data_IF_013121687240
#
_entry.id   IF_013121687240
#
_cell.length_a   1.000
_cell.length_b   1.000
_cell.length_c   1.000
_cell.angle_alpha   90.00
_cell.angle_beta   90.00
_cell.angle_gamma   90.00
#
_symmetry.space_group_name_H-M   'P 1'
#
loop_
_entity.id
_entity.type
_entity.pdbx_description
1 polymer ?
#
# COMPACT_ATOMS: atom_id res chain seq x y z
N UNK A 1 9.70 7.68 -36.93
CA UNK A 1 9.32 9.13 -37.08
C UNK A 1 9.90 9.90 -36.31
N UNK A 2 9.71 10.06 -34.91
CA UNK A 2 9.64 11.17 -34.70
C UNK A 2 11.60 11.00 -33.85
N UNK A 3 12.21 10.13 -34.50
CA UNK A 3 13.86 10.46 -34.19
C UNK A 3 14.11 11.28 -35.75
N UNK A 4 13.39 10.65 -36.71
CA UNK A 4 13.58 11.58 -38.30
C UNK A 4 12.96 12.91 -37.98
N UNK A 5 12.05 13.30 -37.19
CA UNK A 5 11.25 14.68 -36.57
C UNK A 5 12.68 15.51 -36.12
N UNK A 6 13.39 14.46 -35.24
CA UNK A 6 13.89 15.46 -34.35
C UNK A 6 15.49 15.64 -35.81
N UNK A 7 16.01 15.04 -36.46
CA UNK A 7 17.29 14.98 -37.70
C UNK A 7 16.91 16.05 -38.40
N UNK A 8 15.90 16.43 -38.93
CA UNK A 8 15.56 17.42 -39.24
C UNK A 8 15.57 18.66 -38.39
N UNK A 9 16.30 18.83 -37.50
CA UNK A 9 16.09 19.96 -36.81
C UNK A 9 17.68 20.40 -36.94
N UNK A 10 17.81 21.13 -37.75
CA UNK A 10 18.89 22.20 -38.11
C UNK A 10 19.14 23.05 -36.81
N UNK A 11 20.75 22.69 -36.23
CA UNK A 11 20.87 23.33 -35.60
C UNK A 11 21.35 24.82 -35.74
N UNK A 12 20.31 25.71 -35.55
CA UNK A 12 20.20 27.36 -35.95
C UNK A 12 19.91 27.72 -34.52
N UNK A 13 21.08 28.79 -34.66
CA UNK A 13 21.20 29.63 -33.35
C UNK A 13 19.98 30.48 -33.24
N UNK A 14 19.17 29.99 -32.09
CA UNK A 14 18.01 30.46 -31.52
C UNK A 14 16.69 30.27 -31.74
N UNK A 15 17.07 28.98 -32.05
CA UNK A 15 15.13 28.09 -31.92
C UNK A 15 15.51 27.12 -30.42
N UNK A 16 14.39 27.43 -29.92
CA UNK A 16 13.84 26.72 -29.07
C UNK A 16 13.81 24.98 -29.63
N UNK A 17 14.18 23.74 -28.65
CA UNK A 17 14.52 23.13 -29.04
C UNK A 17 13.30 22.09 -29.02
N UNK A 18 12.85 21.38 -30.05
CA UNK A 18 11.89 20.71 -30.37
C UNK A 18 10.63 20.01 -29.46
N UNK A 19 11.93 19.67 -28.56
CA UNK A 19 11.29 18.43 -27.17
C UNK A 19 11.18 19.69 -26.18
N UNK A 20 11.19 21.07 -26.17
CA UNK A 20 10.31 21.97 -25.29
C UNK A 20 9.18 22.91 -25.81
N UNK A 21 9.37 22.34 -26.73
CA UNK A 21 7.61 23.16 -27.13
C UNK A 21 6.59 22.62 -26.98
N UNK A 22 5.85 23.12 -25.91
CA UNK A 22 4.58 22.81 -25.30
C UNK A 22 3.14 22.80 -26.21
N UNK A 23 2.40 22.28 -26.32
CA UNK A 23 1.45 21.86 -26.90
C UNK A 23 -0.18 23.36 -26.20
N UNK A 24 -1.10 22.90 -26.84
CA UNK A 24 -1.87 24.13 -26.35
C UNK A 24 -2.40 23.89 -24.71
N UNK A 25 -2.42 23.07 -24.19
CA UNK A 25 -2.13 22.33 -22.81
C UNK A 25 -0.96 22.94 -21.82
N UNK A 26 0.03 23.05 -22.12
CA UNK A 26 1.52 23.36 -21.60
C UNK A 26 2.16 22.01 -21.59
N UNK A 27 1.62 21.06 -21.98
CA UNK A 27 2.44 19.57 -21.78
C UNK A 27 3.64 19.28 -23.26
N UNK A 28 4.71 18.80 -22.87
CA UNK A 28 5.79 18.93 -23.93
C UNK A 28 6.09 17.66 -24.33
N UNK A 29 6.19 17.07 -25.47
CA UNK A 29 6.38 15.29 -25.94
C UNK A 29 6.92 14.93 -25.10
N UNK A 30 7.50 14.87 -23.98
CA UNK A 30 8.28 13.86 -23.11
C UNK A 30 6.56 14.02 -21.81
N UNK A 31 6.03 15.01 -21.64
CA UNK A 31 4.84 15.29 -20.60
C UNK A 31 3.46 14.68 -21.12
N UNK A 32 3.63 14.59 -22.19
CA UNK A 32 2.43 13.73 -23.15
C UNK A 32 2.58 12.37 -23.18
N UNK A 33 4.27 11.63 -23.48
CA UNK A 33 4.20 10.50 -23.31
C UNK A 33 3.71 9.87 -22.33
N UNK A 34 3.69 10.37 -20.97
CA UNK A 34 3.98 10.11 -19.71
C UNK A 34 2.31 10.21 -19.26
N UNK A 35 1.71 11.10 -19.95
CA UNK A 35 0.11 11.45 -19.62
C UNK A 35 -0.83 10.53 -20.34
N UNK A 36 0.07 9.79 -21.99
CA UNK A 36 -0.67 8.84 -22.66
C UNK A 36 -0.71 7.58 -22.37
N UNK A 37 0.47 6.85 -21.17
CA UNK A 37 1.20 5.67 -21.20
C UNK A 37 1.38 5.36 -21.88
N UNK A 38 2.41 5.73 -22.98
CA UNK A 38 3.52 5.87 -23.82
C UNK A 38 4.67 5.18 -22.95
N UNK A 39 4.80 4.06 -22.81
CA UNK A 39 6.23 3.61 -22.57
C UNK A 39 7.11 3.46 -23.56
N UNK A 40 6.82 2.82 -25.22
CA UNK A 40 8.09 2.92 -25.32
C UNK A 40 8.63 4.06 -25.49
N UNK A 41 7.82 5.23 -26.00
CA UNK A 41 8.54 6.63 -25.96
C UNK A 41 8.80 7.17 -24.99
N UNK A 42 8.47 6.90 -23.85
CA UNK A 42 8.89 7.17 -22.88
C UNK A 42 10.32 7.23 -22.31
N UNK A 43 10.46 5.61 -22.47
CA UNK A 43 11.42 4.88 -22.73
C UNK A 43 12.87 5.70 -23.18
N UNK A 44 13.01 6.29 -24.54
CA UNK A 44 13.05 6.33 -25.55
C UNK A 44 13.46 7.80 -25.26
N UNK A 45 12.94 8.77 -25.01
CA UNK A 45 13.11 10.05 -24.64
C UNK A 45 14.04 10.27 -22.84
N UNK A 46 14.06 8.91 -22.04
CA UNK A 46 14.44 9.03 -21.07
C UNK A 46 15.74 8.59 -21.30
N UNK A 47 16.18 7.81 -22.40
CA UNK A 47 17.49 7.69 -22.84
C UNK A 47 18.22 8.50 -23.42
N UNK A 48 18.14 9.55 -23.77
CA UNK A 48 18.59 10.68 -24.33
C UNK A 48 18.65 11.57 -22.85
N UNK A 49 17.72 11.61 -21.99
CA UNK A 49 18.05 12.85 -20.52
C UNK A 49 19.16 11.84 -19.59
N UNK A 50 19.68 10.71 -19.72
CA UNK A 50 20.59 10.00 -18.92
C UNK A 50 21.86 9.93 -19.22
N UNK A 51 22.66 10.48 -17.99
CA UNK A 51 24.30 10.24 -18.56
C UNK A 51 25.06 9.51 -17.42
N UNK A 52 25.86 8.54 -18.09
CA UNK A 52 26.23 7.41 -17.10
C UNK A 52 27.46 7.91 -17.26
N UNK A 53 27.50 8.03 -15.85
CA UNK A 53 28.67 8.28 -14.52
C UNK A 53 29.91 7.63 -15.17
N UNK A 54 29.27 6.08 -14.50
CA UNK A 54 30.80 5.01 -14.67
C UNK A 54 29.90 3.52 -14.97
N UNK A 55 31.23 2.70 -15.54
CA UNK A 55 30.13 1.67 -15.81
C UNK A 55 31.48 0.66 -15.03
N UNK A 56 31.15 -0.56 -13.75
CA UNK A 56 31.97 -1.09 -13.28
C UNK A 56 31.40 -2.58 -12.94
N UNK A 57 31.61 -3.55 -14.33
CA UNK A 57 31.21 -4.54 -14.53
C UNK A 57 29.79 -4.72 -14.75
N UNK A 58 29.27 -5.32 -13.83
CA UNK A 58 27.84 -5.29 -13.78
C UNK A 58 26.97 -4.35 -13.12
N UNK A 59 28.33 -2.83 -12.44
CA UNK A 59 27.40 -2.21 -11.70
C UNK A 59 27.01 -0.81 -13.01
N UNK A 60 26.18 -0.14 -13.25
CA UNK A 60 26.34 1.46 -13.83
C UNK A 60 25.84 2.08 -13.27
N UNK A 61 26.22 3.38 -12.76
CA UNK A 61 25.79 4.34 -11.71
C UNK A 61 25.58 5.21 -12.80
N UNK A 62 24.06 5.61 -13.02
CA UNK A 62 23.59 7.19 -14.16
C UNK A 62 22.69 8.10 -13.30
N UNK A 63 23.36 9.41 -14.18
CA UNK A 63 22.81 10.58 -13.75
C UNK A 63 21.28 10.66 -14.60
N UNK A 64 20.11 10.87 -13.79
CA UNK A 64 18.96 11.21 -14.55
C UNK A 64 18.72 12.50 -14.65
N UNK A 65 18.22 12.99 -15.59
CA UNK A 65 17.62 14.50 -15.59
C UNK A 65 16.18 14.65 -14.76
N UNK A 66 15.89 14.94 -14.09
CA UNK A 66 14.98 15.34 -13.00
C UNK A 66 14.24 16.50 -13.52
N UNK A 67 14.24 17.85 -14.34
CA UNK A 67 13.87 18.31 -15.53
C UNK A 67 12.59 18.07 -15.87
N UNK A 68 11.39 18.92 -15.51
CA UNK A 68 10.09 18.42 -15.98
C UNK A 68 9.25 16.92 -15.08
N UNK A 69 10.20 16.38 -14.58
CA UNK A 69 9.69 14.95 -13.65
C UNK A 69 8.96 15.66 -12.06
N UNK A 70 9.79 16.44 -11.66
CA UNK A 70 9.90 16.92 -10.90
C UNK A 70 8.90 17.84 -10.10
N UNK A 71 8.18 17.88 -8.82
CA UNK A 71 7.12 19.03 -8.83
C UNK A 71 7.74 19.90 -8.30
N UNK A 72 9.30 20.24 -7.93
CA UNK A 72 9.37 21.56 -7.84
C UNK A 72 9.63 22.71 -8.92
N UNK A 73 8.27 23.86 -8.69
CA UNK A 73 9.03 24.61 -9.36
C UNK A 73 7.83 25.02 -10.69
N UNK A 74 7.83 23.65 -10.90
CA UNK A 74 6.42 23.59 -12.29
C UNK A 74 5.18 23.40 -11.60
N UNK A 75 4.20 24.28 -12.29
CA UNK A 75 2.58 24.31 -12.03
C UNK A 75 2.22 23.14 -12.32
N UNK A 76 2.64 22.07 -13.49
CA UNK A 76 1.95 20.96 -13.67
C UNK A 76 2.86 19.75 -13.58
N UNK A 77 3.63 19.37 -13.18
CA UNK A 77 4.97 18.26 -12.91
C UNK A 77 4.74 16.57 -13.42
N UNK A 78 5.65 16.04 -14.01
CA UNK A 78 5.07 14.81 -14.99
C UNK A 78 4.37 14.19 -13.59
N UNK A 79 4.60 13.76 -12.52
CA UNK A 79 4.26 13.00 -11.24
C UNK A 79 2.69 13.41 -10.97
N UNK A 80 2.21 14.50 -10.95
CA UNK A 80 1.02 15.21 -10.90
C UNK A 80 -0.13 14.60 -11.88
N UNK A 81 0.72 14.98 -13.02
CA UNK A 81 0.11 14.61 -14.54
C UNK A 81 -0.85 12.90 -14.56
N UNK A 82 0.23 12.51 -14.09
CA UNK A 82 0.62 10.50 -14.35
C UNK A 82 -0.55 10.43 -13.04
N UNK A 83 -0.51 10.77 -12.07
CA UNK A 83 -1.94 10.50 -11.05
C UNK A 83 -2.77 10.80 -11.02
N UNK A 84 -3.55 12.16 -11.81
CA UNK A 84 -3.94 12.85 -12.18
C UNK A 84 -5.03 12.01 -13.56
N UNK A 85 -4.28 11.65 -14.27
CA UNK A 85 -4.81 11.35 -15.62
C UNK A 85 -5.83 9.98 -15.16
N UNK A 86 -6.55 9.65 -15.96
CA UNK A 86 -7.85 8.66 -16.06
C UNK A 86 -7.27 6.93 -17.04
N UNK A 87 -5.98 7.53 -17.07
CA UNK A 87 -5.76 6.34 -18.32
C UNK A 87 -4.85 5.34 -17.25
N UNK A 88 -5.34 4.17 -17.47
CA UNK A 88 -4.47 3.19 -16.97
C UNK A 88 -3.08 2.78 -17.13
N UNK A 89 -2.92 3.41 -18.52
CA UNK A 89 -0.98 2.75 -18.94
C UNK A 89 -0.28 3.83 -18.37
N UNK A 90 -0.34 5.55 -17.80
CA UNK A 90 -0.01 5.75 -17.80
C UNK A 90 0.75 5.46 -16.03
N UNK A 91 0.32 4.32 -15.47
CA UNK A 91 0.57 4.59 -13.95
C UNK A 91 1.53 3.16 -14.47
N UNK A 92 1.78 2.94 -15.30
CA UNK A 92 2.80 1.56 -16.08
C UNK A 92 4.41 2.85 -16.00
N UNK A 93 4.02 4.31 -16.70
CA UNK A 93 5.69 4.47 -16.40
C UNK A 93 6.28 5.00 -14.75
N UNK A 94 5.31 4.57 -14.10
CA UNK A 94 5.45 5.02 -12.43
C UNK A 94 6.56 3.60 -12.08
N UNK A 95 6.88 2.48 -12.84
CA UNK A 95 8.01 1.31 -13.09
C UNK A 95 9.06 2.06 -13.27
N UNK A 96 9.33 2.60 -14.38
CA UNK A 96 10.24 2.79 -14.90
C UNK A 96 11.50 3.32 -14.09
N UNK A 97 12.48 2.92 -13.81
CA UNK A 97 13.64 2.89 -13.22
C UNK A 97 14.21 4.97 -12.21
N UNK A 98 13.95 5.61 -13.43
CA UNK A 98 14.06 6.88 -12.95
C UNK A 98 13.13 7.29 -11.75
N UNK A 99 12.23 7.16 -12.18
CA UNK A 99 10.43 7.77 -11.85
C UNK A 99 10.42 7.00 -10.18
N UNK A 100 10.73 5.48 -10.38
CA UNK A 100 10.45 4.77 -9.12
C UNK A 100 11.30 5.10 -8.38
N UNK A 101 12.64 4.90 -8.36
CA UNK A 101 13.13 5.55 -7.19
C UNK A 101 13.47 6.91 -7.40
N UNK A 102 13.01 8.07 -7.88
CA UNK A 102 12.82 8.94 -7.26
C UNK A 102 11.19 9.32 -5.82
N UNK A 103 10.74 8.64 -6.59
CA UNK A 103 9.23 8.63 -5.68
C UNK A 103 9.84 7.71 -4.35
N UNK A 104 10.86 6.07 -4.38
CA UNK A 104 10.76 5.65 -3.16
C UNK A 104 12.24 6.36 -2.28
N UNK A 105 12.89 6.96 -2.82
CA UNK A 105 13.79 8.00 -2.11
C UNK A 105 12.93 9.63 -1.43
N UNK A 106 11.76 10.04 -1.96
CA UNK A 106 10.65 10.74 -1.76
C UNK A 106 9.92 10.50 -0.91
N UNK A 107 9.75 9.11 -0.85
CA UNK A 107 8.48 8.16 0.70
C UNK A 107 9.31 8.10 1.60
N UNK A 108 10.59 7.24 1.39
CA UNK A 108 11.10 7.29 2.57
C UNK A 108 11.93 8.06 3.23
N UNK A 109 12.38 9.28 2.78
CA UNK A 109 13.55 10.29 3.48
C UNK A 109 11.89 11.26 4.03
N UNK A 110 10.75 11.41 3.22
CA UNK A 110 9.67 12.92 3.64
C UNK A 110 8.43 11.81 3.96
N UNK A 111 7.71 11.31 3.13
CA UNK A 111 6.38 10.99 2.91
C UNK A 111 6.28 9.96 4.01
N UNK A 112 6.74 9.03 4.05
CA UNK A 112 6.58 7.82 5.42
C UNK A 112 6.45 8.81 6.97
N UNK A 113 7.18 9.89 7.48
CA UNK A 113 7.64 10.00 8.76
C UNK A 113 6.36 10.89 8.80
N UNK A 114 6.43 12.23 7.90
CA UNK A 114 5.24 13.06 8.19
C UNK A 114 3.71 12.12 7.59
N UNK A 115 3.69 11.55 6.81
CA UNK A 115 2.72 10.57 6.77
C UNK A 115 1.93 9.79 8.23
N UNK A 116 3.02 9.05 8.64
CA UNK A 116 2.95 8.83 10.23
C UNK A 116 2.36 9.43 11.00
N UNK A 117 3.21 11.16 10.91
CA UNK A 117 2.63 12.53 12.08
C UNK A 117 1.10 12.70 11.77
N UNK A 118 1.26 13.06 10.55
CA UNK A 118 -0.44 12.94 10.32
C UNK A 118 -1.03 12.44 10.03
N UNK A 119 -0.98 11.22 10.21
CA UNK A 119 -1.86 9.77 11.26
C UNK A 119 -1.94 9.59 12.41
N UNK A 120 -0.92 10.04 12.92
CA UNK A 120 -0.92 10.38 14.58
C UNK A 120 -1.85 11.50 15.13
N UNK A 121 -1.85 12.54 14.51
CA UNK A 121 -2.50 13.84 14.56
C UNK A 121 -3.90 13.49 14.76
N UNK A 122 -4.43 12.99 13.34
CA UNK A 122 -5.74 12.84 13.04
C UNK A 122 -6.65 11.50 13.89
N UNK A 123 -5.54 10.36 14.15
CA UNK A 123 -6.19 9.70 15.46
C UNK A 123 -6.33 10.33 16.36
N UNK A 124 -5.69 11.46 16.93
CA UNK A 124 -5.75 12.25 18.22
C UNK A 124 -7.22 12.83 18.40
N UNK A 125 -7.22 13.80 16.74
CA UNK A 125 -8.51 14.45 16.24
C UNK A 125 -9.46 13.07 16.26
N UNK A 126 -9.70 12.26 16.19
CA UNK A 126 -10.54 11.27 15.68
C UNK A 126 -11.03 11.01 17.98
N UNK A 127 -9.48 10.53 18.64
CA UNK A 127 -10.25 10.53 19.87
C UNK A 127 -10.72 11.48 20.38
N UNK A 128 -10.39 12.67 20.12
CA UNK A 128 -10.68 14.21 21.33
C UNK A 128 -12.56 14.27 20.29
N UNK A 129 -12.45 13.69 18.92
CA UNK A 129 -14.13 13.31 18.64
C UNK A 129 -14.70 12.56 19.19
N UNK A 130 -14.38 11.35 19.22
CA UNK A 130 -15.01 10.26 20.47
C UNK A 130 -15.41 11.11 21.89
N UNK A 131 -14.30 11.54 22.31
CA UNK A 131 -14.43 12.05 23.72
C UNK A 131 -15.63 13.17 23.71
N UNK A 132 -15.80 13.49 22.88
CA UNK A 132 -16.80 14.96 22.75
C UNK A 132 -18.30 13.81 22.39
N UNK A 133 -18.05 13.25 21.56
CA UNK A 133 -19.35 12.52 21.66
C UNK A 133 -19.55 11.44 23.31
N UNK A 134 -18.79 10.98 23.88
CA UNK A 134 -19.29 10.46 25.08
C UNK A 134 -19.52 11.31 26.11
N UNK A 135 -19.08 12.46 26.23
CA UNK A 135 -19.30 13.46 27.13
C UNK A 135 -20.95 14.47 26.55
N UNK A 136 -20.65 14.25 25.85
CA UNK A 136 -22.56 14.46 25.14
C UNK A 136 -23.61 14.90 26.63
N UNK A 137 -23.80 16.31 26.58
CA UNK A 137 -25.04 17.02 27.66
C UNK A 137 -25.97 15.81 27.82
N UNK A 138 -26.30 14.81 28.55
CA UNK A 138 -27.21 14.47 28.33
C UNK A 138 -28.13 14.88 29.89
N UNK A 139 -29.35 15.28 29.90
CA UNK A 139 -29.98 15.00 31.25
C UNK A 139 -30.96 13.84 31.58
N UNK A 140 -31.23 13.43 32.76
CA UNK A 140 -32.55 12.34 32.96
C UNK A 140 -33.70 13.03 32.17
N UNK A 141 -34.73 11.97 31.63
CA UNK A 141 -35.98 12.34 30.97
C UNK A 141 -36.54 12.84 32.40
N UNK A 142 -37.32 14.05 32.20
CA UNK A 142 -38.00 14.64 33.18
C UNK A 142 -39.95 14.26 33.46
N UNK A 143 -40.25 12.98 33.03
CA UNK A 143 -41.10 12.35 32.96
C UNK A 143 -40.96 11.11 33.71
N UNK A 144 -41.84 10.16 34.18
CA UNK A 144 -41.96 8.95 34.14
C UNK A 144 -42.12 7.82 33.16
N UNK A 145 -41.87 7.09 33.43
CA UNK A 145 -41.94 5.54 32.04
C UNK A 145 -43.76 5.79 31.65
N UNK A 146 -43.98 5.95 30.72
CA UNK A 146 -46.11 5.89 30.43
C UNK A 146 -45.86 4.79 29.92
N UNK A 147 -45.17 3.75 29.11
CA UNK A 147 -45.42 2.75 28.32
C UNK A 147 -44.21 1.69 28.33
N UNK A 148 -44.59 0.19 28.25
CA UNK A 148 -43.66 -1.12 28.44
C UNK A 148 -42.51 -0.53 27.51
N UNK A 149 -43.07 0.03 26.15
CA UNK A 149 -41.65 -0.26 24.96
C UNK A 149 -41.70 1.31 25.28
N UNK A 150 -41.35 2.18 26.44
CA UNK A 150 -40.39 3.22 26.51
C UNK A 150 -39.60 3.15 27.15
N UNK A 151 -38.19 2.58 26.89
CA UNK A 151 -36.91 2.48 27.17
C UNK A 151 -35.66 3.93 27.69
N UNK A 152 -36.44 4.77 27.36
CA UNK A 152 -35.55 6.16 27.02
C UNK A 152 -35.40 7.07 28.43
N UNK A 153 -34.16 6.38 29.02
CA UNK A 153 -33.62 6.68 30.35
C UNK A 153 -33.06 8.72 30.49
N UNK A 154 -32.52 8.83 29.46
CA UNK A 154 -32.26 10.09 29.05
C UNK A 154 -32.63 10.50 28.30
N UNK A 155 -32.88 12.03 27.86
CA UNK A 155 -32.78 13.05 26.64
C UNK A 155 -31.88 14.14 27.31
N UNK A 156 -31.35 14.48 25.71
CA UNK A 156 -30.24 15.32 25.20
C UNK A 156 -30.86 16.76 25.85
N UNK A 157 -29.61 17.34 26.45
CA UNK A 157 -30.00 19.06 26.84
C UNK A 157 -30.23 19.95 25.88
N UNK A 158 -31.32 20.41 26.03
CA UNK A 158 -32.09 21.82 24.78
C UNK A 158 -30.41 22.98 24.87
N UNK A 159 -30.22 22.90 23.56
CA UNK A 159 -29.25 23.96 23.31
C UNK A 159 -29.03 25.30 23.88
N UNK A 160 -30.26 25.58 24.61
CA UNK A 160 -29.79 27.20 25.30
C UNK A 160 -29.84 26.49 26.82
N UNK A 161 -30.10 25.34 27.49
CA UNK A 161 -29.55 24.73 28.51
C UNK A 161 -28.26 24.67 29.15
N UNK A 162 -27.54 24.67 27.41
CA UNK A 162 -26.03 23.38 27.31
C UNK A 162 -25.50 24.06 26.89
N UNK A 163 -25.06 25.48 26.39
CA UNK A 163 -23.90 26.37 25.89
C UNK A 163 -24.09 27.67 26.88
N UNK A 164 -23.49 27.22 28.46
CA UNK A 164 -24.08 28.51 29.00
C UNK A 164 -22.32 28.82 29.62
N UNK A 165 -21.48 27.93 29.53
CA UNK A 165 -19.77 28.35 29.60
C UNK A 165 -19.17 27.93 28.42
N UNK A 166 -17.99 29.06 28.53
CA UNK A 166 -16.69 28.97 27.68
C UNK A 166 -16.02 27.45 27.48
N UNK A 167 -15.92 26.74 28.17
CA UNK A 167 -16.14 25.29 28.00
C UNK A 167 -16.91 24.27 27.26
N UNK A 168 -17.96 24.92 27.35
CA UNK A 168 -19.52 24.49 26.60
C UNK A 168 -19.12 24.56 25.11
N UNK A 169 -18.35 25.57 24.55
CA UNK A 169 -18.04 26.71 23.54
C UNK A 169 -17.45 25.82 22.82
N UNK A 170 -15.87 25.31 23.64
CA UNK A 170 -15.20 24.25 22.82
C UNK A 170 -15.96 22.71 22.26
N UNK A 171 -16.61 22.41 23.17
CA UNK A 171 -17.55 21.36 22.75
C UNK A 171 -18.33 21.14 21.77
N UNK A 172 -19.17 22.34 21.31
CA UNK A 172 -20.31 22.88 20.31
C UNK A 172 -19.58 22.97 18.86
N UNK A 173 -18.20 23.20 18.84
CA UNK A 173 -17.28 23.52 17.85
C UNK A 173 -16.93 22.16 17.56
N UNK A 174 -16.24 21.32 18.57
CA UNK A 174 -16.38 19.53 18.22
C UNK A 174 -17.20 19.01 17.91
N UNK A 175 -18.90 19.46 18.07
CA UNK A 175 -19.89 18.22 18.08
C UNK A 175 -20.81 18.82 16.47
N UNK A 176 -20.06 20.05 16.18
CA UNK A 176 -20.36 20.90 15.16
C UNK A 176 -19.78 19.94 13.92
N UNK A 177 -18.63 19.93 14.37
CA UNK A 177 -17.57 19.59 13.09
C UNK A 177 -17.52 17.85 12.81
N UNK A 178 -17.87 17.00 14.36
CA UNK A 178 -18.11 16.10 14.10
C UNK A 178 -19.30 15.53 13.36
N UNK A 179 -20.35 15.80 13.33
CA UNK A 179 -21.43 15.64 12.64
C UNK A 179 -21.19 16.16 11.43
N UNK A 180 -20.88 17.07 10.69
CA UNK A 180 -20.67 17.11 9.49
C UNK A 180 -19.70 16.51 8.89
N UNK A 181 -18.77 16.17 9.38
CA UNK A 181 -17.59 15.26 9.31
C UNK A 181 -17.72 13.58 8.82
N UNK A 182 -18.58 13.45 9.86
CA UNK A 182 -19.47 11.96 9.78
C UNK A 182 -20.08 11.90 8.39
N UNK A 183 -21.52 13.22 8.70
CA UNK A 183 -22.30 13.05 7.47
C UNK A 183 -21.39 13.02 6.11
N UNK A 184 -20.07 13.80 5.78
CA UNK A 184 -19.35 13.78 4.56
C UNK A 184 -18.52 12.88 4.32
N UNK A 185 -18.28 11.85 5.59
CA UNK A 185 -17.89 10.82 4.88
C UNK A 185 -18.50 9.55 4.59
N UNK A 186 -20.11 9.56 5.37
CA UNK A 186 -20.57 8.38 4.81
C UNK A 186 -21.15 9.00 3.91
N UNK A 187 -21.52 10.50 3.48
CA UNK A 187 -22.30 10.47 1.95
C UNK A 187 -20.90 10.08 0.72
N UNK A 188 -19.83 10.79 1.01
CA UNK A 188 -18.96 9.91 0.43
C UNK A 188 -18.27 8.81 -0.12
N UNK A 189 -17.80 7.66 0.72
CA UNK A 189 -17.54 7.06 0.76
C UNK A 189 -18.41 5.77 0.37
N UNK A 190 -19.80 6.07 1.01
CA UNK A 190 -20.59 4.77 1.14
C UNK A 190 -21.68 5.08 -0.42
N UNK A 191 -21.79 6.10 -0.89
CA UNK A 191 -23.13 6.02 -2.16
C UNK A 191 -22.58 6.14 -3.59
N UNK A 192 -20.85 5.88 -3.41
CA UNK A 192 -20.66 6.29 -5.49
C UNK A 192 -20.05 5.04 -5.95
N UNK A 193 -19.87 3.87 -5.21
CA UNK A 193 -19.04 2.43 -5.78
C UNK A 193 -20.17 2.20 -6.84
N UNK A 194 -21.10 1.08 -5.49
CA UNK A 194 -21.56 -0.19 -6.81
C UNK A 194 -22.79 -0.65 -6.06
N UNK A 195 -23.50 0.24 -4.69
CA UNK A 195 -24.41 0.00 -3.48
C UNK A 195 -25.71 0.67 -4.01
N UNK A 196 -25.48 1.94 -5.14
CA UNK A 196 -27.42 2.27 -5.47
C UNK A 196 -27.88 1.26 -6.23
N UNK A 197 -27.16 0.66 -7.04
CA UNK A 197 -28.29 -0.22 -7.90
C UNK A 197 -28.65 -1.37 -7.68
N UNK A 198 -27.65 -2.10 -6.59
CA UNK A 198 -28.27 -3.11 -5.71
C UNK A 198 -29.53 -2.84 -5.07
N UNK A 199 -29.04 -2.18 -3.85
CA UNK A 199 -29.53 -1.26 -2.91
C UNK A 199 -31.55 -0.86 -3.56
N UNK A 200 -31.48 -0.91 -4.63
CA UNK A 200 -33.19 -0.67 -5.35
C UNK A 200 -33.77 -1.69 -5.44
N UNK A 201 -32.93 -2.82 -6.40
CA UNK A 201 -33.22 -4.18 -6.33
C UNK A 201 -33.54 -4.85 -5.08
N UNK A 202 -32.92 -4.39 -3.29
CA UNK A 202 -33.23 -5.26 -2.65
C UNK A 202 -34.08 -4.19 -2.47
N UNK A 203 -33.97 -3.23 -2.14
CA UNK A 203 -35.32 -2.41 -1.33
C UNK A 203 -36.88 -2.77 -2.00
N UNK A 204 -36.90 -3.09 -3.40
CA UNK A 204 -38.18 -3.20 -4.27
C UNK A 204 -38.78 -4.95 -3.54
N UNK A 205 -37.55 -5.81 -3.69
CA UNK A 205 -38.05 -7.34 -2.35
C UNK A 205 -37.88 -6.75 -1.13
N UNK A 206 -37.53 -6.09 -0.14
CA UNK A 206 -38.21 -6.46 0.91
C UNK A 206 -39.05 -5.56 1.33
N UNK A 207 -40.18 -4.57 0.48
CA UNK A 207 -40.94 -3.69 0.55
C UNK A 207 -42.24 -4.93 0.41
N UNK A 208 -41.76 -5.66 -0.54
CA UNK A 208 -42.82 -6.83 -0.99
C UNK A 208 -43.11 -8.15 0.26
N UNK A 209 -42.52 -8.45 0.25
CA UNK A 209 -41.66 -9.28 1.58
C UNK A 209 -42.34 -8.84 2.49
N UNK A 210 -42.04 -7.87 2.88
CA UNK A 210 -42.09 -7.24 4.26
C UNK A 210 -43.86 -6.87 4.43
N UNK A 211 -44.27 -6.36 3.67
CA UNK A 211 -46.05 -6.41 3.06
C UNK A 211 -46.48 -7.77 3.24
N UNK A 212 -46.23 -8.57 2.85
CA UNK A 212 -47.01 -10.34 2.74
C UNK A 212 -46.65 -10.92 4.17
N UNK A 213 -45.02 -10.36 5.05
CA UNK A 213 -45.20 -10.91 6.69
C UNK A 213 -46.36 -10.12 7.48
N UNK A 214 -46.34 -8.76 7.33
CA UNK A 214 -47.29 -8.21 7.80
C UNK A 214 -48.41 -8.49 7.99
N UNK A 215 -48.94 -8.70 6.55
CA UNK A 215 -50.59 -8.71 6.55
C UNK A 215 -50.62 -10.51 6.98
N UNK A 216 -50.07 -11.32 6.82
CA UNK A 216 -49.82 -12.80 7.06
C UNK A 216 -50.16 -12.32 9.06
N UNK A 217 -49.32 -11.66 9.75
CA UNK A 217 -48.88 -11.64 10.78
C UNK A 217 -50.24 -10.83 11.34
N UNK A 218 -51.03 -9.69 10.49
CA UNK A 218 -51.74 -8.70 11.33
C UNK A 218 -53.54 -9.21 12.00
N UNK A 219 -53.06 -10.40 11.70
CA UNK A 219 -54.49 -11.30 12.06
C UNK A 219 -53.44 -12.01 13.34
N UNK A 220 -52.59 -12.30 13.47
CA UNK A 220 -52.13 -13.39 14.75
C UNK A 220 -51.71 -12.52 16.51
N UNK A 221 -51.70 -13.33 17.01
CA UNK A 221 -51.51 -12.42 18.54
C UNK A 221 -50.26 -11.89 18.38
N UNK A 222 -49.57 -10.20 18.45
CA UNK A 222 -48.97 -9.77 18.89
C UNK A 222 -47.79 -9.77 19.83
N UNK A 223 -48.48 -10.51 21.17
CA UNK A 223 -47.58 -10.90 22.17
C UNK A 223 -46.23 -11.65 22.39
N UNK A 224 -46.98 -13.34 21.18
CA UNK A 224 -46.26 -14.83 20.81
C UNK A 224 -45.85 -14.21 20.13
N UNK A 225 -45.75 -13.67 18.88
CA UNK A 225 -44.90 -13.56 17.16
C UNK A 225 -45.09 -11.71 17.31
N UNK A 226 -44.05 -11.08 18.02
CA UNK A 226 -44.68 -9.77 18.00
C UNK A 226 -43.73 -9.08 17.12
N UNK A 227 -42.33 -9.82 15.77
CA UNK A 227 -41.48 -9.17 14.89
C UNK A 227 -41.90 -8.58 14.23
N UNK A 228 -43.45 -8.75 13.41
CA UNK A 228 -44.21 -8.33 12.61
C UNK A 228 -45.62 -7.61 12.64
N UNK A 229 -46.05 -7.10 14.18
CA UNK A 229 -46.94 -6.48 14.56
C UNK A 229 -47.27 -4.75 14.05
N UNK A 230 -45.66 -4.16 13.86
CA UNK A 230 -46.04 -2.54 13.46
C UNK A 230 -45.37 -3.06 12.10
N UNK A 231 -45.77 -1.98 10.59
CA UNK A 231 -45.90 -2.24 9.54
C UNK A 231 -44.05 -1.58 9.44
N UNK A 232 -43.56 -0.99 10.53
CA UNK A 232 -42.47 -0.33 10.04
C UNK A 232 -41.27 -1.13 10.59
N UNK A 233 -42.05 -2.12 11.79
CA UNK A 233 -40.71 -3.16 12.19
C UNK A 233 -40.48 -4.19 11.57
N UNK A 234 -42.04 -4.55 10.91
CA UNK A 234 -41.86 -5.85 10.20
C UNK A 234 -41.17 -5.62 8.64
N UNK A 235 -40.78 -3.90 8.21
CA UNK A 235 -39.86 -3.89 7.09
C UNK A 235 -38.26 -3.95 7.85
N UNK A 236 -38.11 -3.61 8.97
CA UNK A 236 -36.76 -3.46 9.29
C UNK A 236 -36.54 -4.68 9.89
N UNK A 237 -37.44 -5.52 10.33
CA UNK A 237 -37.09 -7.37 10.71
C UNK A 237 -36.96 -8.23 9.31
N UNK A 238 -37.45 -7.92 8.74
CA UNK A 238 -37.38 -8.27 7.02
C UNK A 238 -36.45 -8.25 6.49
N UNK A 239 -35.51 -6.86 6.48
CA UNK A 239 -34.41 -6.70 6.52
C UNK A 239 -33.62 -7.28 6.78
N UNK A 240 -33.31 -7.49 8.31
CA UNK A 240 -32.39 -8.21 9.08
C UNK A 240 -32.83 -9.77 8.69
N UNK A 241 -33.97 -10.21 8.96
CA UNK A 241 -33.49 -11.64 8.40
C UNK A 241 -33.45 -12.06 6.99
N UNK A 242 -33.50 -10.84 5.84
CA UNK A 242 -32.51 -10.83 4.72
C UNK A 242 -31.32 -10.90 4.59
N UNK A 243 -30.56 -10.30 5.34
CA UNK A 243 -28.94 -10.50 5.80
C UNK A 243 -29.01 -11.41 6.83
N UNK A 244 -30.09 -12.68 7.20
CA UNK A 244 -29.92 -13.80 7.86
C UNK A 244 -28.80 -13.13 9.84
N UNK A 245 -29.10 -11.95 10.05
CA UNK A 245 -28.88 -11.27 11.33
C UNK A 245 -29.44 -11.60 12.29
N UNK A 246 -31.16 -12.10 12.58
CA UNK A 246 -31.69 -12.38 13.30
C UNK A 246 -32.18 -13.98 12.82
N UNK A 247 -32.82 -14.59 13.61
CA UNK A 247 -33.39 -16.33 13.93
C UNK A 247 -34.54 -15.38 13.28
N UNK A 248 -35.18 -16.32 11.86
CA UNK A 248 -36.98 -16.21 11.59
C UNK A 248 -37.84 -16.59 12.78
N UNK A 249 -38.74 -15.72 13.56
CA UNK A 249 -39.65 -15.89 14.45
C UNK A 249 -40.44 -17.54 13.93
N UNK A 250 -39.85 -18.36 14.78
CA UNK A 250 -40.35 -19.42 14.87
C UNK A 250 -40.36 -19.93 16.38
N UNK A 251 -41.90 -19.59 17.06
CA UNK A 251 -42.56 -20.28 18.18
C UNK A 251 -43.08 -21.68 17.78
N UNK A 252 -42.18 -22.96 18.12
CA UNK A 252 -43.06 -24.06 17.86
C UNK A 252 -44.26 -24.20 19.04
N UNK A 253 -43.85 -23.10 20.00
CA UNK A 253 -45.18 -24.04 21.29
C UNK A 253 -46.51 -23.41 20.53
N UNK A 254 -46.81 -22.66 19.11
CA UNK A 254 -48.25 -22.27 18.35
C UNK A 254 -47.61 -22.22 17.34
N UNK A 255 -49.49 -22.80 16.70
CA UNK A 255 -49.40 -23.34 15.20
C UNK A 255 -48.98 -21.82 14.58
N UNK A 256 -47.94 -22.25 13.62
CA UNK A 256 -47.99 -21.03 12.76
C UNK A 256 -48.28 -20.95 11.49
N UNK A 257 -49.38 -20.26 11.09
CA UNK A 257 -49.96 -19.97 9.96
C UNK A 257 -49.63 -20.64 8.52
N UNK A 258 -49.82 -21.57 8.04
CA UNK A 258 -49.42 -22.29 6.88
C UNK A 258 -48.49 -21.40 5.83
N UNK A 259 -49.38 -20.11 5.28
CA UNK A 259 -49.26 -19.21 4.42
C UNK A 259 -47.51 -18.52 4.87
N UNK A 260 -47.05 -18.31 6.42
CA UNK A 260 -45.86 -17.64 6.51
C UNK A 260 -45.06 -19.44 6.30
N UNK A 261 -45.07 -20.01 6.55
CA UNK A 261 -44.19 -21.29 6.29
C UNK A 261 -43.48 -21.14 4.84
N UNK A 262 -45.21 -21.24 3.92
CA UNK A 262 -44.78 -20.73 2.12
C UNK A 262 -43.96 -19.87 2.08
N UNK A 263 -44.01 -18.33 2.54
CA UNK A 263 -43.22 -17.16 2.02
C UNK A 263 -42.51 -17.20 2.56
N UNK A 264 -42.01 -17.32 3.96
CA UNK A 264 -40.41 -17.37 4.75
C UNK A 264 -39.69 -18.65 3.74
N UNK A 265 -40.32 -19.69 3.58
CA UNK A 265 -39.17 -20.33 2.50
C UNK A 265 -38.95 -19.90 1.54
N UNK A 266 -40.00 -19.22 0.86
CA UNK A 266 -39.38 -18.19 -0.78
C UNK A 266 -38.69 -17.40 -0.43
N UNK A 267 -38.80 -16.35 0.41
CA UNK A 267 -38.24 -15.22 0.85
C UNK A 267 -36.55 -15.81 1.25
N UNK A 268 -36.51 -17.36 1.94
CA UNK A 268 -34.86 -17.14 1.96
C UNK A 268 -34.42 -17.81 0.55
N UNK A 269 -34.94 -18.21 0.02
CA UNK A 269 -34.04 -19.01 -1.37
C UNK A 269 -33.85 -17.57 -1.70
N UNK A 270 -34.70 -16.81 -2.27
CA UNK A 270 -34.52 -15.36 -3.30
C UNK A 270 -33.60 -14.35 -2.16
N UNK A 271 -33.50 -14.62 -0.59
CA UNK A 271 -32.77 -13.64 -0.77
C UNK A 271 -31.40 -14.60 -0.83
N UNK A 272 -31.12 -15.80 -0.49
CA UNK A 272 -29.79 -16.19 -0.91
C UNK A 272 -29.21 -15.75 -1.94
N UNK A 273 -30.36 -16.41 -3.24
CA UNK A 273 -29.80 -16.18 -4.47
C UNK A 273 -29.05 -14.57 -4.91
N UNK A 274 -30.27 -13.57 -4.01
CA UNK A 274 -30.08 -12.15 -4.64
C UNK A 274 -28.40 -11.73 -3.49
N UNK A 275 -28.24 -12.51 -2.06
CA UNK A 275 -27.31 -12.63 -1.80
C UNK A 275 -25.64 -12.90 -2.73
N UNK A 276 -25.88 -14.12 -3.30
CA UNK A 276 -24.94 -14.84 -3.63
C UNK A 276 -24.58 -14.25 -4.84
N UNK A 277 -26.13 -14.15 -5.53
CA UNK A 277 -25.50 -12.84 -6.72
C UNK A 277 -24.95 -11.55 -6.60
N UNK A 278 -24.81 -10.88 -5.48
CA UNK A 278 -24.11 -9.98 -5.11
C UNK A 278 -22.94 -10.06 -4.89
N UNK A 279 -22.33 -11.24 -3.94
CA UNK A 279 -21.53 -11.59 -2.94
C UNK A 279 -20.46 -11.88 -4.32
N UNK A 280 -21.24 -12.76 -5.72
CA UNK A 280 -20.32 -13.08 -6.68
C UNK A 280 -20.01 -11.78 -7.59
N UNK A 281 -21.08 -10.89 -7.63
CA UNK A 281 -20.53 -9.72 -8.63
C UNK A 281 -19.83 -9.02 -7.60
N UNK A 282 -19.79 -8.59 -6.96
CA UNK A 282 -18.93 -7.35 -5.63
C UNK A 282 -17.96 -8.17 -5.72
N UNK A 283 -17.31 -9.29 -5.45
CA UNK A 283 -16.60 -10.18 -4.77
C UNK A 283 -15.50 -10.60 -6.16
N UNK A 284 -16.10 -11.01 -6.96
CA UNK A 284 -15.66 -11.53 -8.17
C UNK A 284 -14.50 -10.79 -9.31
N UNK A 285 -15.49 -9.29 -9.16
CA UNK A 285 -14.97 -8.32 -10.36
C UNK A 285 -13.81 -7.67 -9.52
N UNK A 286 -14.37 -7.20 -8.18
CA UNK A 286 -13.15 -6.55 -7.32
C UNK A 286 -12.20 -7.41 -6.89
N UNK A 287 -12.33 -8.86 -6.92
CA UNK A 287 -10.73 -10.44 -6.44
C UNK A 287 -9.68 -10.22 -7.03
N UNK A 288 -10.04 -10.15 -9.00
CA UNK A 288 -9.56 -10.09 -9.72
C UNK A 288 -8.80 -8.69 -10.26
N UNK A 289 -9.88 -7.96 -10.30
CA UNK A 289 -8.72 -6.11 -10.61
C UNK A 289 -7.99 -5.95 -9.28
N UNK A 290 -8.17 -6.08 -8.12
CA UNK A 290 -7.41 -5.86 -6.73
C UNK A 290 -6.44 -7.06 -6.61
N UNK A 291 -6.50 -8.12 -7.14
CA UNK A 291 -5.16 -9.50 -6.84
C UNK A 291 -4.24 -9.18 -7.75
N UNK A 292 -4.18 -8.33 -9.14
CA UNK A 292 -3.45 -7.97 -10.57
C UNK A 292 -2.82 -7.22 -10.38
N UNK A 293 -3.72 -6.16 -9.71
CA UNK A 293 -3.65 -4.28 -9.74
C UNK A 293 -3.03 -4.33 -8.40
N UNK A 294 -3.13 -4.79 -7.71
CA UNK A 294 -2.80 -4.35 -5.98
C UNK A 294 -1.72 -3.58 -5.89
N UNK A 295 -0.66 -3.86 -6.48
CA UNK A 295 0.58 -3.50 -6.36
C UNK A 295 0.97 -2.31 -7.34
N UNK A 296 0.46 -1.89 -8.71
CA UNK A 296 0.48 -1.20 -9.41
C UNK A 296 -0.52 -0.05 -8.92
N UNK A 297 -1.69 -0.20 -7.96
CA UNK A 297 -2.50 1.11 -7.10
C UNK A 297 -2.14 1.75 -6.34
N UNK A 298 -1.46 0.50 -5.88
CA UNK A 298 -1.11 0.71 -3.93
C UNK A 298 0.48 1.97 -4.57
N UNK A 299 1.21 1.57 -5.65
CA UNK A 299 2.34 2.14 -5.63
C UNK A 299 1.49 3.72 -6.48
N UNK A 300 0.60 3.81 -7.64
CA UNK A 300 0.06 4.77 -7.58
C UNK A 300 -0.38 5.37 -6.47
N UNK A 301 -0.79 5.21 -5.51
CA UNK A 301 -1.78 5.95 -4.49
C UNK A 301 -0.32 6.31 -3.34
N UNK A 302 0.85 5.90 -3.38
CA UNK A 302 2.10 6.18 -2.60
C UNK A 302 2.45 7.25 -3.21
N UNK A 303 2.65 7.49 -4.99
CA UNK A 303 3.29 8.53 -5.37
C UNK A 303 1.70 9.74 -5.05
N UNK A 304 1.20 9.40 -5.71
CA UNK A 304 -0.12 10.28 -5.23
C UNK A 304 -0.43 11.38 -4.09
N UNK A 305 -0.23 10.27 -3.00
CA UNK A 305 -0.16 10.71 -1.50
C UNK A 305 1.00 11.51 -1.43
N UNK A 306 2.67 11.56 -1.65
CA UNK A 306 4.03 12.06 -2.03
C UNK A 306 3.45 13.45 -2.54
N UNK A 307 2.75 13.37 -3.55
CA UNK A 307 2.82 15.07 -4.48
C UNK A 307 1.39 15.09 -3.98
N UNK A 308 0.72 14.77 -3.28
CA UNK A 308 -0.11 15.54 -2.51
C UNK A 308 0.81 16.20 -1.15
N UNK A 309 1.09 15.78 -0.40
CA UNK A 309 2.22 16.07 0.92
C UNK A 309 3.22 17.12 0.73
N UNK A 310 3.86 17.10 -0.94
CA UNK A 310 4.53 17.72 -1.10
C UNK A 310 4.51 19.26 -1.93
N UNK A 311 2.57 19.18 -1.63
CA UNK A 311 2.45 20.46 -2.34
C UNK A 311 1.86 21.29 -1.14
N UNK A 312 1.63 20.08 -0.43
CA UNK A 312 0.27 21.08 1.41
C UNK A 312 2.06 21.53 2.23
N UNK A 313 2.84 20.69 2.24
CA UNK A 313 3.92 21.34 2.80
C UNK A 313 4.64 22.58 2.54
N UNK A 314 4.79 23.24 3.44
CA UNK A 314 5.82 24.59 3.23
C UNK A 314 7.15 24.00 2.74
N UNK A 315 7.70 25.32 1.82
CA UNK A 315 9.20 24.52 1.25
C UNK A 315 10.28 24.34 1.96
N UNK A 316 9.81 24.69 3.56
CA UNK A 316 11.16 24.68 4.66
C UNK A 316 11.03 23.28 5.12
N UNK A 317 10.04 22.13 4.80
CA UNK A 317 9.88 21.01 5.74
C UNK A 317 10.17 20.04 4.54
N UNK A 318 10.11 20.20 3.11
CA UNK A 318 10.78 19.40 1.99
C UNK A 318 11.85 20.31 1.17
N UNK A 319 12.49 19.88 1.20
CA UNK A 319 13.82 20.04 0.33
C UNK A 319 13.39 18.97 -0.98
N UNK A 320 14.53 20.39 -1.89
CA UNK A 320 14.30 19.49 -3.17
C UNK A 320 15.05 18.30 -3.41
N UNK A 321 14.37 17.46 -4.33
CA UNK A 321 15.58 16.29 -3.99
C UNK A 321 16.23 15.79 -5.75
N UNK A 322 17.18 15.02 -5.32
CA UNK A 322 18.46 14.62 -6.22
C UNK A 322 19.19 15.84 -5.96
N UNK A 323 20.44 16.02 -6.76
CA UNK A 323 22.00 16.35 -6.52
C UNK A 323 21.69 17.47 -7.49
N UNK A 324 21.84 19.16 -6.93
CA UNK A 324 22.19 20.15 -8.05
C UNK A 324 23.35 19.92 -8.89
N UNK A 325 23.13 19.96 -10.19
CA UNK A 325 24.19 20.23 -11.29
C UNK A 325 25.11 21.20 -10.96
N UNK A 326 24.83 22.48 -10.47
CA UNK A 326 25.57 23.77 -9.89
C UNK A 326 26.93 23.49 -9.52
N UNK A 327 27.22 22.96 -8.46
CA UNK A 327 28.03 22.43 -7.73
C UNK A 327 29.14 21.69 -8.57
N UNK A 328 28.92 20.79 -9.82
CA UNK A 328 29.33 20.03 -10.73
C UNK A 328 29.60 20.54 -11.91
N UNK A 329 29.30 21.98 -12.06
CA UNK A 329 29.31 22.65 -13.59
C UNK A 329 28.26 22.17 -14.89
N UNK A 330 27.00 21.14 -14.25
CA UNK A 330 26.65 20.38 -15.13
C UNK A 330 24.72 21.70 -15.32
N UNK A 331 24.72 22.50 -14.69
CA UNK A 331 23.85 23.75 -15.16
C UNK A 331 23.12 23.46 -13.81
N UNK A 332 21.94 24.51 -14.21
CA UNK A 332 20.78 24.73 -13.03
C UNK A 332 20.11 23.91 -12.66
N UNK A 333 20.67 22.66 -13.47
CA UNK A 333 19.49 21.47 -13.50
C UNK A 333 20.10 20.33 -12.18
N UNK A 334 18.30 19.99 -11.82
CA UNK A 334 18.93 18.48 -10.69
C UNK A 334 18.55 17.37 -11.50
N UNK A 335 19.71 16.21 -10.78
CA UNK A 335 20.09 15.15 -10.88
C UNK A 335 19.30 13.79 -10.62
N UNK A 336 19.06 13.05 -10.30
CA UNK A 336 19.04 11.88 -9.64
C UNK A 336 20.19 10.62 -10.21
N UNK A 337 20.94 10.50 -9.21
CA UNK A 337 21.93 9.49 -9.32
C UNK A 337 21.50 8.14 -8.96
N UNK A 338 21.39 6.99 -9.56
CA UNK A 338 20.60 5.81 -9.72
C UNK A 338 21.94 4.46 -9.97
N UNK A 339 21.91 3.80 -9.20
CA UNK A 339 23.04 2.42 -9.31
C UNK A 339 22.03 1.26 -10.00
N UNK A 340 22.23 0.65 -10.88
CA UNK A 340 21.80 -0.27 -11.51
C UNK A 340 22.94 -1.39 -11.84
N UNK A 341 22.03 -2.79 -11.16
CA UNK A 341 23.30 -3.98 -11.29
C UNK A 341 22.63 -4.46 -12.50
N UNK A 342 23.18 -4.93 -13.91
CA UNK A 342 22.67 -5.73 -14.77
C UNK A 342 23.16 -7.19 -14.79
N UNK A 343 22.85 -7.95 -14.16
CA UNK A 343 23.42 -9.46 -14.29
C UNK A 343 23.24 -10.33 -15.39
N UNK A 344 22.13 -9.82 -16.64
CA UNK A 344 22.25 -9.91 -17.82
C UNK A 344 23.89 -9.93 -18.13
N UNK A 345 23.90 -8.79 -18.09
CA UNK A 345 25.49 -8.82 -18.74
C UNK A 345 26.54 -9.10 -18.20
N UNK A 346 26.64 -9.55 -17.19
CA UNK A 346 27.73 -11.07 -16.31
C UNK A 346 26.90 -11.82 -16.76
N UNK A 347 26.24 -12.52 -17.32
CA UNK A 347 25.86 -13.51 -17.56
C UNK A 347 26.68 -13.90 -19.12
N UNK A 348 26.01 -13.12 -20.18
CA UNK A 348 27.24 -12.80 -21.29
C UNK A 348 28.15 -12.73 -21.57
N UNK A 349 28.70 -11.58 -20.33
CA UNK A 349 30.27 -11.76 -20.19
C UNK A 349 31.03 -12.98 -19.33
N UNK A 350 30.09 -13.77 -19.10
CA UNK A 350 30.31 -15.18 -18.17
C UNK A 350 30.54 -16.24 -19.41
N UNK A 351 29.66 -15.94 -20.60
CA UNK A 351 29.53 -17.12 -21.60
C UNK A 351 30.41 -16.49 -22.38
N UNK A 352 30.88 -15.72 -22.69
CA UNK A 352 32.05 -15.22 -23.76
C UNK A 352 33.72 -15.22 -23.11
N UNK A 353 33.62 -15.14 -21.49
CA UNK A 353 35.05 -15.70 -20.89
C UNK A 353 34.96 -17.62 -20.75
N UNK A 354 33.85 -18.32 -21.26
CA UNK A 354 34.07 -19.45 -21.09
C UNK A 354 34.53 -19.90 -22.37
N UNK A 355 33.76 -19.22 -23.37
CA UNK A 355 34.40 -19.48 -24.82
C UNK A 355 36.01 -18.82 -25.46
N UNK A 356 36.30 -17.58 -24.42
CA UNK A 356 37.63 -17.39 -24.70
C UNK A 356 38.85 -18.25 -24.09
N UNK A 357 37.93 -19.19 -22.54
CA UNK A 357 38.63 -20.02 -22.10
C UNK A 357 38.69 -21.65 -22.62
N UNK A 358 37.84 -21.75 -23.31
CA UNK A 358 37.91 -22.56 -23.98
C UNK A 358 38.53 -22.85 -25.43
N UNK A 359 38.50 -21.62 -26.27
CA UNK A 359 39.26 -21.50 -27.74
C UNK A 359 41.22 -21.45 -27.21
N UNK A 360 41.29 -21.49 -25.93
CA UNK A 360 43.01 -20.92 -25.82
C UNK A 360 43.38 -22.80 -25.40
N UNK A 361 42.29 -23.52 -24.88
CA UNK A 361 42.82 -25.20 -24.80
C UNK A 361 42.67 -25.55 -26.06
N UNK A 362 43.94 -25.44 -26.59
CA UNK A 362 44.35 -26.34 -27.78
C UNK A 362 44.41 -28.13 -27.24
N UNK A 363 44.52 -28.79 -28.12
CA UNK A 363 43.98 -30.58 -27.99
C UNK A 363 44.73 -31.38 -27.16
N UNK A 364 45.65 -30.74 -26.37
CA UNK A 364 46.90 -31.17 -25.24
C UNK A 364 46.27 -31.51 -23.92
N UNK A 365 45.55 -30.70 -24.08
CA UNK A 365 45.65 -30.46 -21.80
C UNK A 365 43.53 -30.87 -21.47
N UNK A 366 42.87 -31.40 -22.32
CA UNK A 366 41.81 -32.33 -22.17
C UNK A 366 41.42 -33.29 -20.85
N UNK A 367 42.66 -33.93 -20.73
CA UNK A 367 42.86 -35.26 -19.78
C UNK A 367 43.08 -34.62 -18.27
N UNK A 368 43.53 -33.48 -18.19
CA UNK A 368 43.97 -32.41 -17.19
C UNK A 368 42.55 -31.69 -16.46
N UNK A 369 42.03 -31.91 -17.38
CA UNK A 369 40.70 -30.33 -17.27
C UNK A 369 39.78 -31.65 -16.58
N UNK A 370 39.32 -32.53 -17.05
CA UNK A 370 38.57 -33.39 -16.33
C UNK A 370 38.83 -33.78 -14.89
N UNK A 371 39.80 -33.67 -14.43
CA UNK A 371 40.52 -33.94 -13.09
C UNK A 371 39.92 -33.04 -12.18
N UNK A 372 40.41 -31.56 -12.90
CA UNK A 372 40.00 -30.73 -12.11
C UNK A 372 38.52 -30.01 -12.05
N UNK A 373 37.50 -29.89 -13.11
CA UNK A 373 36.21 -30.30 -13.28
C UNK A 373 35.54 -31.19 -12.10
N UNK A 374 36.25 -32.02 -11.87
CA UNK A 374 35.99 -32.82 -11.10
C UNK A 374 36.09 -32.60 -9.83
N UNK A 375 36.97 -31.62 -8.82
CA UNK A 375 37.28 -31.45 -7.88
C UNK A 375 36.60 -30.10 -7.39
N UNK A 376 36.77 -29.17 -8.98
CA UNK A 376 35.41 -27.66 -8.40
C UNK A 376 33.97 -28.10 -8.24
N UNK A 377 33.56 -29.30 -8.85
CA UNK A 377 32.18 -29.68 -8.38
C UNK A 377 31.71 -30.62 -7.25
N UNK A 378 32.94 -31.31 -6.36
CA UNK A 378 32.99 -31.92 -5.35
C UNK A 378 33.07 -30.58 -4.38
N UNK A 379 33.36 -29.56 -4.66
CA UNK A 379 33.86 -28.68 -3.31
C UNK A 379 32.16 -27.21 -3.27
N UNK A 380 31.73 -27.09 -5.29
CA UNK A 380 30.87 -26.73 -4.53
C UNK A 380 29.70 -27.43 -4.43
N UNK A 381 29.30 -28.96 -4.30
CA UNK A 381 28.42 -29.49 -3.87
C UNK A 381 28.29 -29.52 -2.17
N UNK A 382 29.50 -29.44 -1.48
CA UNK A 382 30.00 -29.25 -0.13
C UNK A 382 29.46 -28.38 0.43
N UNK A 383 29.54 -26.86 -0.73
CA UNK A 383 29.41 -26.05 -0.30
C UNK A 383 27.70 -25.60 -0.34
N UNK A 384 26.99 -26.05 -1.17
CA UNK A 384 25.19 -26.59 -1.61
C UNK A 384 25.20 -27.66 -0.04
N UNK A 385 25.93 -28.39 -0.36
CA UNK A 385 25.27 -29.37 1.46
C UNK A 385 25.62 -28.44 3.21
N UNK A 386 26.77 -27.50 3.00
CA UNK A 386 26.70 -26.95 3.94
C UNK A 386 26.03 -25.70 4.74
N UNK A 387 25.06 -25.12 3.08
CA UNK A 387 24.21 -24.62 3.07
C UNK A 387 22.97 -24.91 3.80
N UNK A 388 22.85 -25.98 3.84
CA UNK A 388 21.27 -27.19 3.71
C UNK A 388 21.50 -27.17 5.39
N UNK A 389 22.62 -27.60 6.02
CA UNK A 389 22.95 -27.66 7.76
C UNK A 389 22.86 -26.64 8.55
N UNK A 390 22.63 -25.29 8.03
CA UNK A 390 22.31 -23.83 8.68
C UNK A 390 20.59 -24.21 9.48
N UNK A 391 20.32 -24.92 10.14
CA UNK A 391 19.14 -24.17 11.29
C UNK A 391 18.72 -22.88 11.32
N UNK A 392 17.69 -22.03 11.23
CA UNK A 392 16.94 -20.69 10.85
C UNK A 392 17.09 -20.56 12.81
N UNK A 393 17.44 -19.86 13.52
CA UNK A 393 17.22 -19.75 14.66
C UNK A 393 16.04 -18.38 14.64
N UNK A 394 14.98 -18.52 15.14
CA UNK A 394 14.50 -17.05 15.34
C UNK A 394 14.27 -15.72 15.76
N UNK A 395 14.04 -14.84 15.13
CA UNK A 395 13.94 -13.45 15.22
C UNK A 395 13.35 -13.07 16.69
N UNK A 396 14.16 -12.41 17.44
CA UNK A 396 14.18 -11.70 18.86
C UNK A 396 14.18 -10.47 18.39
N UNK A 397 13.48 -9.37 18.38
CA UNK A 397 13.10 -8.30 18.50
C UNK A 397 14.13 -7.75 19.56
N UNK A 398 14.82 -6.45 19.54
CA UNK A 398 14.75 -4.95 20.34
C UNK A 398 16.07 -4.28 19.88
N UNK A 399 15.31 -2.80 20.08
CA UNK A 399 15.99 -1.49 20.08
C UNK A 399 17.15 -1.12 20.75
N UNK A 400 17.78 0.06 20.16
CA UNK A 400 18.89 0.80 20.97
C UNK A 400 20.39 0.57 20.60
N UNK A 401 20.51 1.80 19.93
CA UNK A 401 21.41 2.77 20.13
C UNK A 401 23.15 2.49 20.71
N UNK A 402 24.11 3.29 19.91
CA UNK A 402 25.33 3.34 20.61
C UNK A 402 26.53 3.03 19.52
N UNK A 403 27.49 3.93 19.31
CA UNK A 403 28.84 3.62 19.03
C UNK A 403 29.63 3.23 17.52
N UNK A 404 29.83 4.34 16.83
CA UNK A 404 30.59 4.20 15.37
C UNK A 404 31.93 4.20 15.70
N UNK A 405 32.67 3.74 17.02
CA UNK A 405 34.12 3.69 17.43
C UNK A 405 34.80 2.47 17.05
N UNK A 406 34.18 0.92 16.52
CA UNK A 406 34.99 0.26 16.56
C UNK A 406 35.20 -0.18 15.45
N UNK A 407 34.70 0.25 13.99
CA UNK A 407 35.37 -0.20 12.87
C UNK A 407 36.59 0.50 12.47
N UNK A 408 37.69 1.31 12.85
CA UNK A 408 38.68 1.64 12.38
C UNK A 408 39.82 0.48 13.31
N UNK A 409 39.41 -0.16 14.20
CA UNK A 409 40.54 -1.32 14.72
C UNK A 409 40.71 -2.13 14.16
N UNK A 410 39.65 -2.74 13.32
CA UNK A 410 39.21 -3.68 12.62
C UNK A 410 40.17 -3.64 11.30
N UNK A 411 40.88 -2.34 10.97
CA UNK A 411 41.46 -2.24 9.42
C UNK A 411 42.96 -1.75 9.74
N UNK A 412 43.18 -2.06 11.21
CA UNK A 412 44.78 -1.95 11.26
C UNK A 412 45.57 -3.27 11.41
N UNK A 413 44.49 -4.01 11.55
CA UNK A 413 45.33 -5.38 12.25
C UNK A 413 45.56 -6.45 11.02
N UNK A 414 44.90 -6.11 9.28
CA UNK A 414 45.42 -6.58 8.14
C UNK A 414 46.39 -6.59 7.61
N UNK A 415 47.38 -5.96 8.10
CA UNK A 415 48.49 -5.24 7.11
C UNK A 415 49.75 -5.65 8.14
N UNK A 416 49.87 -6.17 8.95
CA UNK A 416 51.34 -6.90 9.86
C UNK A 416 51.35 -7.93 10.15
N UNK A 417 51.29 -8.88 9.45
CA UNK A 417 51.49 -10.22 9.29
C UNK A 417 51.90 -10.77 7.63
N UNK A 418 52.49 -10.47 7.43
CA UNK A 418 53.40 -11.40 6.33
C UNK A 418 54.90 -11.00 6.81
N UNK A 419 55.73 -11.52 7.76
CA UNK A 419 56.99 -12.17 8.06
C UNK A 419 56.61 -13.21 9.48
N UNK A 420 57.52 -14.43 8.99
CA UNK A 420 57.07 -15.44 9.46
C UNK A 420 58.07 -16.21 10.78
N UNK A 421 57.54 -17.27 11.30
CA UNK A 421 58.23 -17.77 12.43
C UNK A 421 57.85 -18.93 12.49
N UNK A 422 57.89 -20.12 12.35
CA UNK A 422 57.23 -21.78 12.91
C UNK A 422 58.25 -21.76 14.38
N UNK A 423 57.12 -21.98 15.03
CA UNK A 423 57.41 -23.14 16.14
C UNK A 423 56.29 -24.03 16.63
N UNK A 424 56.67 -25.43 16.71
CA UNK A 424 55.18 -25.89 17.70
C UNK A 424 56.01 -26.17 19.05
N UNK A 425 55.64 -27.15 20.15
CA UNK A 425 55.32 -27.74 21.24
C UNK A 425 54.80 -26.41 22.24
N UNK A 426 53.79 -27.26 23.06
CA UNK A 426 53.98 -27.52 25.12
C UNK A 426 52.53 -28.46 24.71
N UNK A 427 52.54 -30.02 24.91
CA UNK A 427 51.97 -31.02 25.57
C UNK A 427 51.99 -30.35 27.23
N UNK A 428 50.90 -30.79 27.81
CA UNK A 428 51.36 -31.17 29.21
C UNK A 428 49.76 -30.81 30.33
N UNK A 429 48.77 -31.23 30.64
CA UNK A 429 48.29 -33.06 31.13
C UNK A 429 47.56 -32.51 32.22
N UNK A 430 46.32 -33.57 32.63
CA UNK A 430 45.89 -33.90 33.99
C UNK A 430 44.39 -33.35 33.72
N UNK A 431 43.54 -34.31 33.50
CA UNK A 431 42.97 -35.15 34.52
C UNK A 431 42.02 -34.24 35.43
N UNK A 432 40.81 -34.28 35.57
CA UNK A 432 39.67 -34.56 36.52
C UNK A 432 38.40 -33.82 36.85
N UNK A 433 37.38 -35.01 37.10
CA UNK A 433 36.26 -34.55 37.32
C UNK A 433 35.57 -35.16 35.74
N UNK A 434 35.27 -36.77 36.05
CA UNK A 434 33.68 -37.16 35.76
C UNK A 434 33.11 -37.44 37.23
N UNK A 435 31.73 -37.47 37.17
CA UNK A 435 30.64 -37.24 37.95
C UNK A 435 30.30 -36.20 38.79
N UNK A 436 29.10 -35.99 37.97
CA UNK A 436 27.92 -36.16 38.66
C UNK A 436 26.32 -35.71 38.00
N UNK A 437 25.23 -36.44 37.47
CA UNK A 437 24.05 -35.96 37.02
C UNK A 437 23.39 -36.74 35.43
N UNK A 438 23.32 -38.00 35.55
CA UNK A 438 22.90 -38.32 34.19
C UNK A 438 21.14 -38.16 35.40
N UNK A 439 20.49 -37.73 35.04
CA UNK A 439 18.33 -37.94 35.51
C UNK A 439 17.88 -36.61 34.88
N UNK A 440 17.03 -37.16 34.01
CA UNK A 440 15.85 -36.89 33.47
C UNK A 440 15.87 -36.53 32.17
N UNK A 441 15.07 -37.40 30.76
CA UNK A 441 13.85 -37.09 30.50
C UNK A 441 13.75 -38.51 29.96
N UNK A 442 12.26 -38.77 29.90
CA UNK A 442 11.56 -39.89 29.46
C UNK A 442 10.62 -38.99 28.39
#
# INVERSE_FOLDING_TARGET
MYNLLLSYEKQGVGLQPLELIPNHQGLTPFKLAGVEGNTVMFQHLMQKRKHVQWSFGPLTSTFYDLTEIDSWGEEQSLLELIVTTKKREARQILDHTPVKELVSLKWTRFGRPYFCLLGAIYVLYMVCFTMCCIYRPLKPKPGNRTGSRDTTVAVQKLLQESYTTPSDAVRLVGELLTVVGAVAILLLEMIFGDLMRFCWLMAVVLMGFASAFYIIFQTEDPENLGHFSDYSMALFSTFELFLTIIDGPANYDVDLPFMYCLVYSAFAIIAALLMLNLLIAMMGDTHWRVAHERDELWRAQVVATTVMLERKMPRCLWPRSGICGRDYGLGDRWFLRVEDRHERHHQRLQRYAQAFRESRLDEDDKDTLDKLDKLDRLDLALAAFKKHLSIPTPSVSRSTSHSSANWQRLREGTLGQLQGMVNPALEQDGEEEEEEERVYQV
#
